data_IF_293850653598
#
_entry.id   IF_293850653598
#
_cell.length_a   1.000
_cell.length_b   1.000
_cell.length_c   1.000
_cell.angle_alpha   90.00
_cell.angle_beta   90.00
_cell.angle_gamma   90.00
#
_symmetry.space_group_name_H-M   'P 1'
#
loop_
_entity.id
_entity.type
_entity.pdbx_description
1 polymer ?
#
# COMPACT_ATOMS: atom_id res chain seq x y z
N UNK A 1 10.62 -5.05 -30.02
CA UNK A 1 9.23 -5.24 -29.23
C UNK A 1 9.97 -5.76 -27.93
N UNK A 2 9.44 -5.14 -27.16
CA UNK A 2 9.90 -5.75 -25.66
C UNK A 2 9.25 -7.10 -24.89
N UNK A 3 10.19 -7.88 -24.22
CA UNK A 3 9.63 -9.15 -23.84
C UNK A 3 7.88 -8.48 -23.11
N UNK A 4 7.39 -9.11 -23.05
CA UNK A 4 5.48 -9.04 -22.77
C UNK A 4 5.93 -9.88 -21.19
N UNK A 5 5.45 -9.12 -20.10
CA UNK A 5 4.98 -9.53 -18.91
C UNK A 5 3.68 -10.27 -18.73
N UNK A 6 3.72 -10.69 -17.74
CA UNK A 6 2.60 -11.93 -17.43
C UNK A 6 1.61 -11.01 -17.77
N UNK A 7 -0.02 -11.59 -18.16
CA UNK A 7 -1.11 -10.74 -18.91
C UNK A 7 -2.57 -11.71 -18.40
N UNK A 8 -3.31 -10.95 -17.85
CA UNK A 8 -4.50 -11.02 -17.98
C UNK A 8 -4.81 -12.93 -17.06
N UNK A 9 -3.99 -12.17 -16.04
CA UNK A 9 -3.93 -13.80 -14.91
C UNK A 9 -4.72 -13.20 -13.64
N UNK A 10 -4.87 -14.50 -12.67
CA UNK A 10 -5.66 -13.99 -11.64
C UNK A 10 -5.28 -14.83 -10.57
N UNK A 11 -4.59 -14.67 -9.21
CA UNK A 11 -4.31 -14.65 -7.95
C UNK A 11 -5.11 -14.90 -6.68
N UNK A 12 -5.78 -15.36 -6.72
CA UNK A 12 -6.72 -14.92 -5.58
C UNK A 12 -6.78 -16.40 -5.08
N UNK A 13 -7.79 -16.56 -3.49
CA UNK A 13 -7.88 -17.01 -2.63
C UNK A 13 -7.01 -17.70 -2.20
N UNK A 14 -5.86 -17.37 -2.27
CA UNK A 14 -4.68 -18.15 -1.23
C UNK A 14 -4.46 -17.11 -0.25
N UNK A 15 -3.86 -18.16 0.44
CA UNK A 15 -3.09 -18.32 2.28
C UNK A 15 -1.86 -17.71 1.67
N UNK A 16 -0.78 -16.94 1.89
CA UNK A 16 0.64 -16.65 1.65
C UNK A 16 1.51 -16.32 2.86
N UNK A 17 2.15 -16.52 3.80
CA UNK A 17 2.65 -16.17 4.53
C UNK A 17 4.31 -16.89 5.27
N UNK A 18 5.01 -16.34 6.07
CA UNK A 18 6.24 -16.22 6.57
C UNK A 18 7.64 -16.25 5.08
N UNK A 19 7.35 -15.39 3.99
CA UNK A 19 8.48 -15.25 2.80
C UNK A 19 8.83 -13.93 3.57
N UNK A 20 10.20 -14.74 3.35
CA UNK A 20 11.50 -13.68 3.65
C UNK A 20 12.55 -14.14 2.99
N UNK A 21 12.99 -12.57 2.39
CA UNK A 21 14.43 -12.54 1.73
C UNK A 21 15.72 -12.93 2.64
N UNK A 22 16.42 -13.74 2.42
CA UNK A 22 18.04 -13.64 3.19
C UNK A 22 19.02 -13.11 3.22
N UNK A 23 18.56 -12.06 1.87
CA UNK A 23 19.59 -11.13 1.23
C UNK A 23 19.57 -9.48 1.50
N UNK A 24 17.80 -9.21 1.73
CA UNK A 24 17.70 -7.60 1.88
C UNK A 24 16.11 -7.36 2.40
N UNK A 25 15.93 -8.51 2.99
CA UNK A 25 14.22 -8.50 3.46
C UNK A 25 13.50 -7.63 2.49
N UNK A 26 13.09 -8.44 1.46
CA UNK A 26 12.27 -7.42 0.25
C UNK A 26 11.09 -8.28 -0.30
N UNK A 27 10.80 -9.88 0.69
CA UNK A 27 10.68 -10.91 -0.48
C UNK A 27 8.83 -10.34 0.15
N UNK A 28 8.10 -10.09 -1.20
CA UNK A 28 6.78 -9.96 -1.05
C UNK A 28 6.06 -10.88 -0.74
N UNK A 29 5.06 -11.47 -0.03
CA UNK A 29 4.56 -12.61 -0.13
C UNK A 29 3.60 -13.13 -1.43
N UNK A 30 2.81 -11.55 -2.60
CA UNK A 30 2.91 -11.90 -3.96
C UNK A 30 3.15 -10.40 -4.33
N UNK A 31 3.91 -11.09 -5.33
CA UNK A 31 5.06 -10.07 -6.54
C UNK A 31 4.69 -10.29 -8.10
N UNK A 32 3.76 -8.93 -7.94
CA UNK A 32 3.64 -8.88 -9.84
C UNK A 32 4.99 -7.98 -10.39
N UNK A 33 5.76 -7.96 -11.39
CA UNK A 33 6.44 -7.33 -11.84
C UNK A 33 6.07 -6.97 -13.37
N UNK A 34 5.73 -5.64 -14.00
CA UNK A 34 5.93 -5.16 -15.14
C UNK A 34 4.64 -6.13 -15.62
N UNK A 35 3.81 -7.12 -15.14
CA UNK A 35 2.44 -7.59 -15.63
C UNK A 35 1.22 -6.65 -16.05
N UNK A 36 0.59 -6.82 -16.21
CA UNK A 36 -0.90 -6.04 -16.96
C UNK A 36 -1.90 -6.88 -17.20
N UNK A 37 -3.11 -5.94 -16.99
CA UNK A 37 -4.60 -6.87 -16.79
C UNK A 37 -4.41 -8.28 -15.52
N UNK A 38 -4.02 -7.89 -14.83
CA UNK A 38 -4.08 -8.78 -13.58
C UNK A 38 -4.67 -8.72 -12.52
N UNK A 39 -5.86 -9.58 -11.79
CA UNK A 39 -6.25 -9.43 -10.87
C UNK A 39 -5.51 -10.36 -9.69
N UNK A 40 -5.44 -9.53 -8.77
CA UNK A 40 -5.50 -9.75 -6.88
C UNK A 40 -6.19 -10.17 -6.04
N UNK A 41 -6.53 -10.83 -5.67
CA UNK A 41 -7.82 -11.18 -5.03
C UNK A 41 -8.39 -11.86 -3.66
N UNK A 42 -8.72 -11.70 -3.04
CA UNK A 42 -9.22 -12.09 -2.16
C UNK A 42 -8.57 -13.29 -1.33
N UNK A 43 -6.66 -12.72 -1.28
CA UNK A 43 -5.69 -14.00 -1.12
C UNK A 43 -5.56 -12.87 0.58
N UNK A 44 -5.24 -13.72 2.05
CA UNK A 44 -3.90 -13.31 2.69
C UNK A 44 -3.16 -13.48 2.51
N UNK A 45 -2.62 -12.42 3.03
CA UNK A 45 -0.93 -12.10 2.91
C UNK A 45 -0.82 -11.83 4.19
N UNK A 46 0.38 -12.66 5.07
CA UNK A 46 0.85 -12.09 6.46
C UNK A 46 2.24 -12.61 6.59
N UNK A 47 2.85 -11.79 8.01
CA UNK A 47 3.86 -12.33 8.47
C UNK A 47 5.18 -12.50 7.18
N UNK A 48 5.25 -11.75 6.30
CA UNK A 48 6.43 -11.74 5.19
C UNK A 48 7.20 -10.56 5.13
N UNK A 49 8.40 -10.21 4.64
CA UNK A 49 9.01 -9.32 3.93
C UNK A 49 8.22 -7.73 3.86
N UNK A 50 7.35 -8.06 2.73
CA UNK A 50 6.67 -7.40 2.37
C UNK A 50 5.19 -7.71 2.23
N UNK A 51 4.02 -7.44 2.02
CA UNK A 51 2.75 -8.24 1.73
C UNK A 51 2.58 -8.38 0.43
N UNK A 52 1.94 -7.39 -0.24
CA UNK A 52 1.55 -7.53 -1.71
C UNK A 52 2.17 -6.70 -2.54
N UNK A 53 3.25 -6.65 -3.11
CA UNK A 53 3.83 -5.27 -4.03
C UNK A 53 3.34 -5.60 -5.53
N UNK A 54 3.21 -4.73 -6.10
CA UNK A 54 2.96 -4.40 -7.55
C UNK A 54 4.05 -2.97 -8.01
N UNK A 55 5.14 -4.11 -8.50
CA UNK A 55 6.00 -3.47 -8.87
C UNK A 55 6.41 -3.06 -10.67
N UNK A 56 7.40 -2.77 -11.10
CA UNK A 56 8.18 -2.55 -12.08
C UNK A 56 9.40 -2.04 -12.28
N UNK A 57 10.20 -2.92 -11.98
CA UNK A 57 11.96 -2.90 -11.16
C UNK A 57 12.49 -2.30 -12.88
N UNK A 58 12.57 -2.92 -14.04
CA UNK A 58 12.97 -3.26 -15.29
C UNK A 58 12.54 -1.35 -16.27
N UNK A 59 13.09 -0.31 -15.81
CA UNK A 59 13.60 0.84 -16.94
C UNK A 59 12.77 0.76 -18.15
N UNK A 60 11.99 1.35 -18.44
CA UNK A 60 11.11 1.08 -19.58
C UNK A 60 9.89 0.17 -19.57
N UNK A 61 9.60 -0.72 -18.82
CA UNK A 61 8.53 -1.40 -18.85
C UNK A 61 7.65 -0.80 -17.38
N UNK A 62 6.33 -1.26 -17.67
CA UNK A 62 5.18 -0.95 -17.53
C UNK A 62 3.98 -2.20 -16.95
N UNK A 63 3.52 -1.72 -15.62
CA UNK A 63 2.75 -2.36 -14.78
C UNK A 63 1.29 -1.86 -15.28
N UNK A 64 0.17 -2.55 -15.50
CA UNK A 64 -1.10 -1.77 -16.04
C UNK A 64 -2.23 -2.39 -15.92
N UNK A 65 -3.04 -1.98 -15.11
CA UNK A 65 -4.60 -1.96 -15.45
C UNK A 65 -4.50 -3.43 -14.30
N UNK A 66 -4.11 -3.51 -13.16
CA UNK A 66 -3.70 -4.50 -11.77
C UNK A 66 -5.11 -4.06 -11.03
N UNK A 67 -5.98 -4.70 -10.71
CA UNK A 67 -6.75 -5.27 -9.97
C UNK A 67 -6.26 -5.91 -8.31
N UNK A 68 -6.11 -4.92 -7.63
CA UNK A 68 -5.63 -5.92 -6.56
C UNK A 68 -6.85 -5.10 -5.27
N UNK A 69 -7.72 -6.53 -5.23
CA UNK A 69 -9.07 -6.01 -3.85
C UNK A 69 -9.15 -6.98 -3.16
N UNK A 70 -9.55 -6.99 -2.19
CA UNK A 70 -10.20 -7.56 -0.96
C UNK A 70 -9.52 -8.72 -0.71
N UNK A 71 -8.17 -8.84 -0.39
CA UNK A 71 -7.02 -9.25 -0.04
C UNK A 71 -6.73 -8.71 1.67
N UNK A 72 -6.59 -9.55 2.91
CA UNK A 72 -6.21 -9.40 3.44
C UNK A 72 -4.51 -9.25 3.94
N UNK A 73 -4.26 -8.08 3.83
CA UNK A 73 -2.76 -7.98 4.39
C UNK A 73 -2.32 -7.43 5.98
N UNK A 74 -1.50 -8.63 6.82
CA UNK A 74 -1.86 -7.59 7.79
C UNK A 74 0.07 -8.70 8.35
N UNK A 75 0.13 -7.99 9.57
CA UNK A 75 1.25 -8.06 10.49
C UNK A 75 2.68 -8.34 9.19
N UNK A 76 2.71 -7.64 8.16
CA UNK A 76 3.97 -8.08 7.66
C UNK A 76 5.29 -7.02 8.33
N UNK A 77 6.44 -7.23 7.69
CA UNK A 77 7.54 -7.06 8.56
C UNK A 77 8.13 -5.64 8.42
N UNK A 78 7.47 -5.51 6.86
CA UNK A 78 7.81 -3.80 6.41
C UNK A 78 6.69 -3.13 6.04
N UNK A 79 5.63 -3.51 4.77
CA UNK A 79 4.97 -2.57 4.45
C UNK A 79 3.71 -3.88 4.21
N UNK A 80 2.43 -3.65 4.36
CA UNK A 80 1.33 -3.78 3.82
C UNK A 80 0.93 -4.08 2.23
N UNK A 81 1.31 -3.20 1.76
CA UNK A 81 0.69 -3.06 0.27
C UNK A 81 1.71 -1.85 -0.68
N UNK A 82 2.70 -2.03 -1.34
CA UNK A 82 3.52 -1.59 -2.17
C UNK A 82 3.07 -1.54 -3.39
N UNK A 83 3.47 -0.27 -4.01
CA UNK A 83 3.20 0.10 -5.55
C UNK A 83 3.97 0.78 -6.42
N UNK A 84 4.04 0.69 -7.32
CA UNK A 84 4.88 1.73 -8.51
C UNK A 84 6.12 0.97 -8.70
N UNK A 85 7.47 1.43 -9.36
CA UNK A 85 8.98 1.20 -9.65
C UNK A 85 9.64 1.86 -8.30
N UNK A 86 10.63 1.28 -7.98
CA UNK A 86 10.97 2.28 -6.18
C UNK A 86 11.97 2.99 -6.55
N UNK A 87 12.36 3.55 -7.87
CA UNK A 87 12.91 5.05 -8.40
C UNK A 87 12.49 5.44 -9.55
N UNK A 88 12.42 6.44 -10.20
CA UNK A 88 12.66 7.42 -11.55
C UNK A 88 13.11 6.51 -12.59
N UNK A 89 14.14 5.93 -12.28
CA UNK A 89 15.13 5.28 -13.54
C UNK A 89 14.40 4.13 -14.06
N UNK A 90 13.53 3.62 -12.93
CA UNK A 90 12.61 1.96 -13.11
C UNK A 90 11.47 2.36 -13.69
N UNK A 91 10.52 1.09 -13.95
CA UNK A 91 9.58 1.37 -14.71
C UNK A 91 8.35 1.37 -13.61
N UNK A 92 7.34 2.08 -14.54
CA UNK A 92 6.38 2.47 -13.74
C UNK A 92 4.54 1.73 -13.51
N UNK A 93 4.54 2.08 -12.06
CA UNK A 93 2.98 1.05 -12.27
C UNK A 93 1.78 2.09 -12.38
N UNK A 94 0.90 1.64 -13.62
CA UNK A 94 -0.36 2.70 -14.22
C UNK A 94 -1.32 2.25 -14.31
N UNK A 95 -2.26 3.10 -14.30
CA UNK A 95 -3.89 2.69 -14.69
C UNK A 95 -4.35 1.45 -13.69
N UNK A 96 -3.83 1.43 -12.65
CA UNK A 96 -4.15 0.64 -11.79
C UNK A 96 -5.35 0.74 -10.33
N UNK A 97 -6.28 -0.09 -10.17
CA UNK A 97 -7.13 -0.10 -8.89
C UNK A 97 -6.57 -1.08 -7.48
N UNK A 98 -6.53 -0.57 -6.63
CA UNK A 98 -6.39 -0.89 -5.29
C UNK A 98 -7.49 -0.51 -4.47
N UNK A 99 -8.46 -1.30 -4.22
CA UNK A 99 -9.68 -1.12 -3.63
C UNK A 99 -10.36 -2.38 -2.86
N UNK A 100 -10.97 -1.99 -1.29
CA UNK A 100 -11.62 -2.99 -0.81
C UNK A 100 -10.37 -4.02 -0.15
N UNK A 101 -9.35 -3.94 -0.12
CA UNK A 101 -8.42 -4.38 0.99
C UNK A 101 -8.35 -4.25 2.28
N UNK A 102 -7.89 -5.35 3.05
CA UNK A 102 -7.92 -4.96 4.48
C UNK A 102 -6.41 -4.97 5.08
N UNK A 103 -6.20 -3.69 5.51
CA UNK A 103 -4.55 -3.54 5.90
C UNK A 103 -4.46 -3.39 7.03
N UNK A 104 -3.70 -4.23 8.12
CA UNK A 104 -3.79 -4.09 9.52
C UNK A 104 -2.40 -4.44 9.81
N UNK A 105 -1.51 -3.48 10.89
CA UNK A 105 -0.99 -3.85 11.77
C UNK A 105 0.67 -4.42 10.53
N UNK A 106 0.69 -3.66 9.79
CA UNK A 106 2.12 -4.16 8.76
C UNK A 106 3.17 -2.49 9.28
N UNK A 107 4.21 -3.26 9.19
CA UNK A 107 5.75 -2.42 9.46
C UNK A 107 5.65 -3.00 10.67
N UNK A 108 5.71 -4.36 11.25
CA UNK A 108 5.91 -4.70 12.52
C UNK A 108 7.24 -4.39 12.91
N UNK A 109 8.16 -4.30 11.86
CA UNK A 109 9.86 -4.34 12.25
C UNK A 109 9.87 -2.79 12.30
N UNK A 110 8.82 -1.96 11.93
CA UNK A 110 9.12 -0.38 12.36
C UNK A 110 10.44 0.50 11.36
N UNK A 111 10.12 0.13 10.07
CA UNK A 111 11.11 0.47 9.22
C UNK A 111 10.29 2.02 8.92
N UNK A 112 9.49 2.15 9.03
CA UNK A 112 8.62 3.93 8.51
C UNK A 112 8.06 3.93 7.48
N UNK A 113 7.71 2.73 6.83
CA UNK A 113 7.11 2.03 5.40
C UNK A 113 5.21 2.04 5.79
N UNK A 114 5.51 1.94 7.41
CA UNK A 114 3.78 1.67 7.55
C UNK A 114 2.90 0.61 6.68
N UNK A 115 1.31 0.78 6.39
CA UNK A 115 0.38 0.02 5.76
C UNK A 115 0.71 -0.06 4.04
N UNK A 116 0.98 1.40 3.83
CA UNK A 116 0.68 1.41 2.05
C UNK A 116 2.13 2.59 1.52
N UNK A 117 2.44 1.89 0.65
CA UNK A 117 3.69 2.78 0.14
C UNK A 117 3.61 2.42 -1.39
N UNK A 118 4.11 3.76 -1.80
CA UNK A 118 3.84 4.39 -3.73
C UNK A 118 5.36 5.04 -3.75
N UNK A 119 5.78 4.61 -4.96
CA UNK A 119 7.20 4.77 -5.91
C UNK A 119 6.68 4.73 -6.87
N UNK A 120 7.23 6.08 -8.28
CA UNK A 120 7.08 6.42 -9.06
C UNK A 120 5.94 5.48 -9.64
N UNK A 121 4.53 5.94 -9.59
CA UNK A 121 3.47 5.28 -9.95
C UNK A 121 2.50 6.34 -10.76
N UNK A 122 1.52 6.06 -11.51
CA UNK A 122 0.79 7.05 -12.26
C UNK A 122 -0.93 7.05 -12.41
N UNK A 123 -1.56 7.65 -12.16
CA UNK A 123 -3.01 7.56 -12.74
C UNK A 123 -3.67 6.29 -12.15
N UNK A 124 -3.16 5.69 -11.08
CA UNK A 124 -3.99 4.51 -9.91
C UNK A 124 -4.67 5.05 -9.14
N UNK A 125 -5.97 4.43 -8.98
CA UNK A 125 -6.62 4.46 -8.08
C UNK A 125 -6.51 3.70 -6.70
N UNK A 126 -6.51 4.23 -4.86
CA UNK A 126 -6.70 3.84 -4.29
C UNK A 126 -7.91 3.91 -3.57
N UNK A 127 -8.40 3.00 -3.14
CA UNK A 127 -10.01 3.80 -2.73
C UNK A 127 -10.51 2.64 -1.69
N UNK A 128 -11.67 2.74 -0.70
CA UNK A 128 -12.67 1.90 -0.03
C UNK A 128 -11.90 1.06 0.45
N UNK A 129 -10.69 1.03 0.75
CA UNK A 129 -9.71 -0.17 1.75
C UNK A 129 -9.88 0.40 3.16
N UNK A 130 -9.77 -0.70 3.99
CA UNK A 130 -9.70 -0.85 5.81
C UNK A 130 -7.82 -0.42 6.18
N UNK A 131 -7.97 0.24 6.37
CA UNK A 131 -6.74 0.50 6.97
C UNK A 131 -6.40 0.71 8.61
N UNK A 132 -5.37 0.18 8.74
CA UNK A 132 -5.08 -0.31 10.85
C UNK A 132 -3.83 0.10 10.59
N UNK A 133 -2.91 1.32 11.20
CA UNK A 133 -1.49 0.79 11.05
C UNK A 133 -1.16 0.38 12.34
N UNK A 134 -0.05 -0.12 12.43
CA UNK A 134 0.83 -0.62 13.93
C UNK A 134 1.08 0.43 14.87
N UNK A 135 1.86 0.62 15.63
CA UNK A 135 2.02 1.16 16.71
C UNK A 135 2.92 3.06 16.31
N UNK A 136 3.08 2.57 14.99
CA UNK A 136 3.51 4.05 14.14
C UNK A 136 2.55 4.70 13.73
N UNK A 137 1.24 4.35 13.64
CA UNK A 137 0.37 5.23 13.41
C UNK A 137 0.67 5.68 11.70
N UNK A 138 1.72 5.38 11.11
CA UNK A 138 2.15 5.20 9.46
C UNK A 138 0.85 4.26 8.71
N UNK A 139 0.40 5.72 8.40
CA UNK A 139 -0.77 4.83 7.49
C UNK A 139 0.05 4.83 5.86
N UNK A 140 0.80 5.59 5.48
CA UNK A 140 0.87 5.78 3.35
C UNK A 140 2.67 6.57 3.78
N UNK A 141 3.68 6.20 3.01
CA UNK A 141 4.50 6.40 2.27
C UNK A 141 4.36 6.63 1.13
N UNK A 142 4.38 8.10 0.18
CA UNK A 142 4.29 8.61 -1.21
C UNK A 142 5.45 9.34 -1.57
N UNK A 143 6.22 8.17 -1.80
CA UNK A 143 8.09 8.92 -2.33
C UNK A 143 7.66 9.95 -3.26
N UNK A 144 8.00 11.02 -3.10
CA UNK A 144 8.42 12.44 -3.90
C UNK A 144 8.72 11.85 -5.70
N UNK A 145 9.56 10.53 -5.97
CA UNK A 145 9.96 10.34 -7.07
C UNK A 145 9.24 10.27 -8.00
N UNK A 146 8.34 11.37 -8.72
CA UNK A 146 7.07 11.40 -9.78
C UNK A 146 6.60 10.61 -9.73
N UNK A 147 5.61 10.34 -8.67
CA UNK A 147 4.54 9.76 -8.07
C UNK A 147 3.36 10.95 -8.62
N UNK A 148 2.35 11.04 -9.60
CA UNK A 148 1.67 11.93 -10.32
C UNK A 148 0.09 11.32 -10.21
N UNK A 149 -0.80 12.06 -10.22
CA UNK A 149 -2.05 11.72 -10.40
C UNK A 149 -2.56 10.43 -10.19
N UNK A 150 -1.89 9.89 -8.51
CA UNK A 150 -2.88 8.95 -7.76
C UNK A 150 -3.68 9.27 -7.03
N UNK A 151 -4.64 8.51 -6.85
CA UNK A 151 -6.08 9.49 -6.14
C UNK A 151 -6.35 8.18 -4.87
N UNK A 152 -6.41 9.04 -4.01
CA UNK A 152 -6.32 8.15 -2.96
C UNK A 152 -7.56 8.34 -2.25
N UNK A 153 -8.84 7.62 -1.92
CA UNK A 153 -10.22 8.80 -1.24
C UNK A 153 -11.00 7.30 -0.55
N UNK A 154 -12.09 7.79 -0.27
CA UNK A 154 -12.88 6.51 0.67
C UNK A 154 -12.07 5.39 1.30
N UNK A 155 -11.23 5.80 2.06
CA UNK A 155 -10.68 4.62 2.84
C UNK A 155 -11.46 4.87 4.05
N UNK A 156 -11.67 3.90 5.10
CA UNK A 156 -11.33 3.45 6.52
C UNK A 156 -10.14 3.52 7.65
N UNK A 157 -10.23 4.88 8.15
CA UNK A 157 -8.48 4.72 8.57
C UNK A 157 -9.30 4.39 10.50
N UNK A 158 -8.62 2.69 10.52
CA UNK A 158 -8.63 2.93 12.15
C UNK A 158 -7.42 3.53 13.09
N UNK A 159 -7.93 4.05 14.09
CA UNK A 159 -6.88 4.74 14.73
C UNK A 159 -7.22 4.35 16.76
N UNK A 160 -5.63 3.96 17.02
CA UNK A 160 -5.70 3.16 18.50
C UNK A 160 -6.15 4.56 19.35
N UNK A 161 -7.11 4.16 20.41
CA UNK A 161 -7.84 5.65 21.40
C UNK A 161 -6.29 5.80 22.08
N UNK A 162 -6.13 7.40 21.46
CA UNK A 162 -5.22 8.45 22.35
C UNK A 162 -6.04 9.35 23.04
N UNK A 163 -5.33 9.72 23.91
CA UNK A 163 -5.20 10.93 25.03
C UNK A 163 -5.73 12.23 24.40
N UNK A 164 -5.01 12.15 23.13
CA UNK A 164 -4.92 13.70 21.93
C UNK A 164 -6.23 13.87 21.63
N UNK A 165 -6.80 14.82 21.74
CA UNK A 165 -7.93 15.50 20.91
C UNK A 165 -8.22 15.19 19.48
N UNK A 166 -6.93 15.13 19.04
CA UNK A 166 -6.29 14.84 17.11
C UNK A 166 -5.90 13.25 17.15
N UNK A 167 -6.43 13.33 16.09
CA UNK A 167 -5.86 11.84 14.95
C UNK A 167 -4.42 11.96 14.99
N UNK A 168 -3.81 10.62 15.44
CA UNK A 168 -2.14 10.27 15.17
C UNK A 168 -1.60 9.73 14.28
N UNK A 169 -2.64 9.47 13.22
CA UNK A 169 -2.50 8.89 11.68
C UNK A 169 -1.14 10.03 11.07
N UNK A 170 -0.37 9.28 10.27
CA UNK A 170 0.59 9.63 9.89
C UNK A 170 0.97 9.65 8.12
N UNK A 171 0.70 10.14 7.25
CA UNK A 171 0.76 10.23 6.42
C UNK A 171 1.94 11.37 5.85
N UNK A 172 3.18 10.85 5.12
CA UNK A 172 4.26 10.92 4.41
C UNK A 172 3.95 10.88 2.88
N UNK A 173 3.86 12.06 2.32
CA UNK A 173 3.57 12.19 1.44
C UNK A 173 4.84 13.38 0.37
N UNK A 174 5.52 12.80 -0.45
CA UNK A 174 6.57 13.69 -0.56
C UNK A 174 7.45 13.95 -0.23
N UNK A 175 8.18 15.20 0.08
CA UNK A 175 8.95 15.69 1.22
C UNK A 175 8.44 16.15 2.36
N UNK A 176 7.05 16.11 2.77
CA UNK A 176 6.33 16.74 3.95
C UNK A 176 5.64 15.51 4.70
N UNK A 177 5.19 15.43 6.05
CA UNK A 177 4.64 14.76 6.81
C UNK A 177 3.13 15.77 7.11
N UNK A 178 2.49 14.83 7.04
CA UNK A 178 1.25 15.37 7.63
C UNK A 178 0.31 14.69 9.07
N UNK A 179 0.84 15.55 9.83
CA UNK A 179 -0.31 14.46 11.37
C UNK A 179 -1.71 14.39 11.09
N UNK A 180 -2.27 13.44 11.35
CA UNK A 180 -4.19 13.65 11.21
C UNK A 180 -4.52 13.42 9.76
N UNK A 181 -5.24 13.07 9.44
CA UNK A 181 -6.45 13.16 8.18
C UNK A 181 -6.87 14.62 8.05
N UNK A 182 -7.00 15.45 8.87
CA UNK A 182 -7.96 16.72 8.63
C UNK A 182 -6.45 17.73 7.59
N UNK A 183 -5.61 17.45 8.39
CA UNK A 183 -4.40 18.24 7.88
C UNK A 183 -3.87 17.55 6.34
N UNK A 184 -3.67 16.45 6.37
CA UNK A 184 -3.84 15.48 4.75
C UNK A 184 -4.68 16.31 3.89
N UNK A 185 -5.75 16.34 4.47
CA UNK A 185 -6.93 16.47 3.73
C UNK A 185 -7.11 18.25 3.13
N UNK A 186 -6.49 18.68 3.68
CA UNK A 186 -5.92 20.30 3.66
C UNK A 186 -5.18 20.27 2.64
N UNK A 187 -4.19 19.88 3.02
CA UNK A 187 -2.70 20.35 1.72
C UNK A 187 -2.97 19.42 0.50
N UNK A 188 -3.17 18.31 0.62
CA UNK A 188 -3.47 17.84 -0.66
C UNK A 188 -4.39 17.38 -1.39
N UNK A 189 -5.55 17.65 -1.38
CA UNK A 189 -6.83 17.37 -1.58
C UNK A 189 -7.48 15.99 -1.75
N UNK A 190 -6.73 14.89 -1.15
CA UNK A 190 -7.03 13.58 -1.42
C UNK A 190 -7.97 13.10 0.08
N UNK A 191 -8.13 12.14 0.19
CA UNK A 191 -9.22 11.34 1.12
C UNK A 191 -10.12 12.31 1.42
N UNK A 192 -10.95 13.25 0.42
CA UNK A 192 -12.10 14.08 1.12
C UNK A 192 -13.29 13.32 1.61
N UNK A 193 -13.41 12.43 1.14
CA UNK A 193 -14.57 10.89 1.41
C UNK A 193 -14.04 10.17 2.85
N UNK A 194 -12.66 10.30 3.44
CA UNK A 194 -12.24 8.87 3.99
C UNK A 194 -13.02 9.13 5.60
N UNK A 195 -12.94 8.47 6.69
CA UNK A 195 -13.39 8.09 7.46
C UNK A 195 -12.21 7.41 8.72
N UNK A 196 -12.20 7.93 9.93
CA UNK A 196 -11.22 8.03 11.16
C UNK A 196 -12.39 7.04 11.69
N UNK A 197 -11.95 6.05 12.60
CA UNK A 197 -13.04 5.13 13.52
C UNK A 197 -12.03 4.92 14.48
N UNK A 198 -12.11 5.31 15.66
CA UNK A 198 -11.45 4.70 17.39
C UNK A 198 -11.42 3.57 17.51
N UNK A 199 -10.84 2.22 17.65
CA UNK A 199 -10.38 1.27 17.41
C UNK A 199 -11.15 1.01 19.30
N UNK A 200 -11.65 0.22 19.63
CA UNK A 200 -12.07 -0.40 21.40
C UNK A 200 -10.86 -0.78 21.73
N UNK A 201 -10.17 -0.87 22.56
CA UNK A 201 -9.22 -1.63 23.46
C UNK A 201 -8.83 -3.06 22.94
N UNK A 202 -8.61 -4.00 22.61
CA UNK A 202 -9.15 -5.17 22.36
C UNK A 202 -8.76 -5.76 23.65
N UNK A 203 -9.73 -6.62 24.54
CA UNK A 203 -9.99 -7.56 25.43
C UNK A 203 -8.60 -7.90 25.57
N UNK A 204 -7.81 -7.62 26.66
CA UNK A 204 -6.47 -8.68 26.77
C UNK A 204 -6.98 -10.28 26.95
#
# INVERSE_FOLDING_TARGET
MGALGARSGRCANNTVWNIHSVYDSSAAGIYVDGGSNITVEMNEVHHSDVGIEIGAENKGRIASQMIVRKNYIHDNDKVGLAFGGYDQNRGRVINSLFEANRLEYNDVKRTGSGEIVVSYAFNNSVNSNIVKPSTQNIILYADPSGSLNNVFDWQIYYQKRVKAIESNLIFNWGNQQYKGLSAFQLATKQELHATVIMAKRRRK
#
